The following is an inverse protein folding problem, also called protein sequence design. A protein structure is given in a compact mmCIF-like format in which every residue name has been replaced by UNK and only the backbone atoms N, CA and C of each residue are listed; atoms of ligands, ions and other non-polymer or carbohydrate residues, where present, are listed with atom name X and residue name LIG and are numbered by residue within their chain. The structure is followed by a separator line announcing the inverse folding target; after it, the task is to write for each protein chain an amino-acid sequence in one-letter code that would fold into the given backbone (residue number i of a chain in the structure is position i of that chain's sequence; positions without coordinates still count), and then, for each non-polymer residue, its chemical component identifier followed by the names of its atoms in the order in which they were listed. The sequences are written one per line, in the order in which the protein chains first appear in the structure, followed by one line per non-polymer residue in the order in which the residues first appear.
data_IF_362186382219
#
_entry.id   IF_362186382219
#
_cell.length_a   1.000
_cell.length_b   1.000
_cell.length_c   1.000
_cell.angle_alpha   90.00
_cell.angle_beta   90.00
_cell.angle_gamma   90.00
#
_symmetry.space_group_name_H-M   'P 1'
#
loop_
_entity.id
_entity.type
_entity.pdbx_description
1 polymer ?
#
# COMPACT_ATOMS: atom_id res chain seq x y z
N UNK A 1 -32.42 23.24 -24.99
CA UNK A 1 -31.72 22.35 -25.80
C UNK A 1 -30.88 21.49 -25.41
N UNK A 2 -29.88 22.12 -25.09
CA UNK A 2 -28.49 21.74 -25.24
C UNK A 2 -28.59 21.36 -23.20
N UNK A 3 -28.81 21.50 -22.37
CA UNK A 3 -29.09 21.35 -20.97
C UNK A 3 -29.59 19.98 -21.12
N UNK A 4 -30.55 19.61 -21.70
CA UNK A 4 -31.18 18.55 -21.36
C UNK A 4 -31.02 16.88 -22.03
N UNK A 5 -29.45 17.67 -23.30
CA UNK A 5 -28.50 16.92 -23.50
C UNK A 5 -27.54 16.51 -22.47
N UNK A 6 -27.23 17.20 -21.34
CA UNK A 6 -26.36 16.80 -20.58
C UNK A 6 -27.11 15.87 -19.50
N UNK A 7 -28.71 16.22 -19.12
CA UNK A 7 -29.34 15.39 -17.87
C UNK A 7 -29.46 14.22 -18.50
N UNK A 8 -29.51 14.01 -20.00
CA UNK A 8 -29.79 12.67 -20.92
C UNK A 8 -28.45 11.72 -21.15
N UNK A 9 -26.95 12.60 -20.90
CA UNK A 9 -25.62 11.91 -21.07
C UNK A 9 -25.59 11.14 -20.28
N UNK A 10 -24.65 10.57 -20.94
CA UNK A 10 -23.48 9.36 -20.48
C UNK A 10 -22.76 9.56 -19.64
N UNK A 11 -22.26 9.22 -17.86
CA UNK A 11 -21.50 10.05 -17.39
C UNK A 11 -20.05 9.97 -17.52
N UNK A 12 -20.11 9.17 -18.37
CA UNK A 12 -18.52 9.33 -19.18
C UNK A 12 -18.41 10.40 -19.88
N UNK A 13 -19.29 11.44 -20.66
CA UNK A 13 -19.29 12.57 -21.14
C UNK A 13 -18.50 13.62 -19.66
N UNK A 14 -18.81 13.85 -18.53
CA UNK A 14 -18.42 14.44 -17.56
C UNK A 14 -16.90 14.15 -17.29
N UNK A 15 -16.32 14.92 -16.89
CA UNK A 15 -14.88 15.28 -16.34
C UNK A 15 -14.67 15.43 -15.42
N UNK A 16 -13.88 15.28 -14.18
CA UNK A 16 -13.32 16.60 -13.15
C UNK A 16 -12.14 16.82 -13.60
N UNK A 17 -11.45 17.68 -13.75
CA UNK A 17 -10.27 18.49 -14.05
C UNK A 17 -9.70 18.37 -12.13
N UNK A 18 -8.28 18.68 -12.68
CA UNK A 18 -7.28 19.06 -11.55
C UNK A 18 -7.65 20.44 -10.79
N UNK A 19 -7.74 21.30 -11.58
CA UNK A 19 -8.27 22.40 -11.20
C UNK A 19 -9.79 22.73 -10.54
N UNK A 20 -10.34 21.51 -10.52
CA UNK A 20 -11.81 21.44 -9.58
C UNK A 20 -12.81 21.55 -10.80
N UNK A 21 -12.18 21.67 -11.92
CA UNK A 21 -13.75 22.08 -12.77
C UNK A 21 -14.31 21.10 -13.40
N UNK A 22 -15.69 20.97 -13.38
CA UNK A 22 -16.84 19.82 -13.88
C UNK A 22 -16.78 20.35 -15.60
N UNK A 23 -16.10 19.62 -16.19
CA UNK A 23 -16.62 19.48 -18.03
C UNK A 23 -17.34 18.61 -18.42
N UNK A 24 -17.76 19.50 -19.43
CA UNK A 24 -18.43 18.01 -20.00
C UNK A 24 -18.45 18.21 -21.82
N UNK A 25 -18.17 17.21 -22.47
CA UNK A 25 -17.97 16.96 -24.04
C UNK A 25 -19.54 15.86 -24.35
N UNK A 26 -19.97 16.16 -25.40
CA UNK A 26 -20.29 15.38 -26.59
C UNK A 26 -19.50 13.81 -27.16
N UNK A 27 -18.57 14.08 -27.48
CA UNK A 27 -18.07 13.08 -27.31
C UNK A 27 -16.65 12.68 -26.63
N UNK A 28 -16.81 11.42 -26.31
CA UNK A 28 -15.81 11.02 -24.97
C UNK A 28 -14.75 11.19 -25.64
N UNK A 29 -14.67 10.92 -26.58
CA UNK A 29 -13.27 10.71 -27.38
C UNK A 29 -12.77 11.69 -28.10
N UNK A 30 -12.99 12.88 -27.63
CA UNK A 30 -12.45 14.13 -28.26
C UNK A 30 -11.44 14.46 -26.89
N UNK A 31 -10.30 14.31 -27.57
CA UNK A 31 -8.39 15.07 -26.13
C UNK A 31 -8.85 16.49 -25.93
N UNK A 32 -9.40 17.41 -26.50
CA UNK A 32 -9.83 18.64 -26.13
C UNK A 32 -10.59 19.04 -24.86
N UNK A 33 -10.14 19.68 -23.48
CA UNK A 33 -10.85 20.34 -22.50
C UNK A 33 -12.34 20.07 -23.09
N UNK A 34 -13.28 19.67 -21.75
CA UNK A 34 -14.52 19.97 -22.62
C UNK A 34 -15.30 21.52 -22.30
N UNK A 35 -16.10 21.69 -22.62
CA UNK A 35 -17.15 22.95 -22.13
C UNK A 35 -17.00 22.40 -20.26
N UNK A 36 -16.69 23.80 -19.71
CA UNK A 36 -17.15 23.62 -18.13
C UNK A 36 -18.59 23.75 -17.74
N UNK A 37 -18.87 23.53 -17.01
CA UNK A 37 -20.62 23.22 -16.45
C UNK A 37 -20.42 23.26 -14.88
N UNK A 38 -19.60 23.40 -14.31
CA UNK A 38 -19.73 23.27 -12.77
C UNK A 38 -18.00 23.62 -12.44
N UNK A 39 -18.18 24.20 -11.29
CA UNK A 39 -16.83 23.67 -9.92
C UNK A 39 -16.86 23.19 -8.63
N UNK A 40 -16.13 22.36 -8.37
CA UNK A 40 -15.93 22.23 -7.16
C UNK A 40 -16.25 22.81 -6.11
N UNK A 41 -16.78 22.98 -4.71
CA UNK A 41 -16.35 23.69 -3.58
C UNK A 41 -16.36 22.76 -2.36
N UNK A 42 -16.43 23.23 -1.14
CA UNK A 42 -16.45 22.77 0.02
C UNK A 42 -17.66 22.28 0.67
N UNK A 43 -17.78 21.43 0.49
CA UNK A 43 -19.09 20.72 1.28
C UNK A 43 -19.07 19.90 2.31
N UNK A 44 -20.00 19.32 2.93
CA UNK A 44 -19.70 19.49 4.60
C UNK A 44 -19.41 17.81 5.04
N UNK A 45 -18.60 17.25 4.22
CA UNK A 45 -17.50 16.24 4.61
C UNK A 45 -16.18 16.34 3.55
N UNK A 46 -15.04 15.74 3.59
CA UNK A 46 -14.01 16.01 2.99
C UNK A 46 -14.47 15.17 1.96
N UNK A 47 -15.14 13.80 1.88
CA UNK A 47 -15.76 13.23 0.53
C UNK A 47 -17.15 13.10 0.20
N UNK A 48 -17.46 14.39 0.41
CA UNK A 48 -19.08 14.78 -0.02
C UNK A 48 -18.51 16.75 -0.38
N UNK A 49 -17.70 16.50 -1.52
CA UNK A 49 -17.75 18.00 -2.47
C UNK A 49 -19.18 18.58 -2.71
N UNK A 50 -20.00 19.65 -2.75
CA UNK A 50 -20.61 20.12 -3.50
C UNK A 50 -20.16 20.99 -5.07
N UNK A 51 -21.09 21.41 -6.09
CA UNK A 51 -20.92 21.99 -6.33
C UNK A 51 -21.49 23.70 -6.99
N UNK A 52 -20.94 23.97 -7.71
CA UNK A 52 -21.98 25.43 -8.28
C UNK A 52 -22.07 25.59 -9.80
N UNK A 53 -22.62 25.82 -10.27
CA UNK A 53 -23.09 25.73 -11.56
C UNK A 53 -22.17 27.03 -12.09
N UNK A 54 -21.24 26.53 -13.65
CA UNK A 54 -21.05 27.91 -14.10
C UNK A 54 -21.98 28.91 -14.74
N UNK A 55 -21.99 30.33 -15.10
CA UNK A 55 -22.93 30.84 -15.73
C UNK A 55 -22.56 31.10 -17.39
N UNK A 56 -22.95 30.05 -17.94
CA UNK A 56 -23.05 30.16 -19.45
C UNK A 56 -24.01 29.62 -20.35
N UNK A 57 -23.90 29.68 -21.26
CA UNK A 57 -25.02 29.06 -22.53
C UNK A 57 -25.69 27.57 -22.19
N UNK A 58 -24.90 27.02 -21.91
CA UNK A 58 -25.74 25.41 -21.44
C UNK A 58 -26.13 25.57 -20.12
N UNK A 59 -25.42 26.18 -19.02
CA UNK A 59 -26.02 26.32 -17.78
C UNK A 59 -27.33 27.19 -17.80
N UNK A 60 -27.16 28.14 -18.64
CA UNK A 60 -28.37 29.30 -18.35
C UNK A 60 -29.99 28.67 -19.22
N UNK A 61 -30.08 27.88 -20.07
CA UNK A 61 -31.22 27.10 -20.54
C UNK A 61 -32.46 27.26 -19.27
N UNK A 62 -33.45 27.73 -19.79
CA UNK A 62 -34.76 27.55 -18.91
C UNK A 62 -35.17 26.76 -18.44
N UNK A 63 -34.65 25.35 -18.80
CA UNK A 63 -34.67 24.06 -18.11
C UNK A 63 -34.19 23.41 -16.57
N UNK A 64 -33.75 24.57 -15.88
CA UNK A 64 -33.05 24.59 -14.65
C UNK A 64 -33.20 23.52 -13.42
N UNK A 65 -34.23 22.85 -13.54
CA UNK A 65 -34.84 22.11 -12.50
C UNK A 65 -34.38 20.72 -12.62
N UNK A 66 -32.98 20.73 -12.50
CA UNK A 66 -32.48 19.30 -12.62
C UNK A 66 -30.63 18.99 -12.72
N UNK A 67 -30.47 19.84 -13.87
CA UNK A 67 -28.93 19.65 -14.12
C UNK A 67 -27.68 19.90 -13.15
N UNK A 68 -28.50 21.13 -11.64
CA UNK A 68 -27.50 20.76 -10.61
C UNK A 68 -27.63 19.65 -9.93
N UNK A 69 -28.84 19.01 -9.74
CA UNK A 69 -28.46 17.50 -9.35
C UNK A 69 -27.96 16.36 -9.82
N UNK A 70 -28.55 16.74 -11.02
CA UNK A 70 -27.82 15.25 -11.88
C UNK A 70 -26.09 15.56 -11.91
N UNK A 71 -25.80 16.68 -11.92
CA UNK A 71 -23.62 17.08 -11.60
C UNK A 71 -23.40 16.52 -10.43
N UNK A 72 -24.47 17.06 -9.45
CA UNK A 72 -24.12 16.79 -7.94
C UNK A 72 -24.08 15.19 -8.06
N UNK A 73 -25.14 14.53 -8.43
CA UNK A 73 -25.00 13.36 -7.82
C UNK A 73 -24.04 12.37 -9.28
N UNK A 74 -23.80 12.75 -10.23
CA UNK A 74 -22.25 12.38 -10.50
C UNK A 74 -21.19 12.64 -10.11
N UNK A 75 -20.98 13.48 -9.60
CA UNK A 75 -19.71 14.14 -8.97
C UNK A 75 -19.89 12.83 -7.72
N UNK A 76 -21.12 12.85 -6.62
CA UNK A 76 -20.97 12.00 -5.45
C UNK A 76 -20.61 10.57 -5.92
N UNK A 77 -21.39 10.06 -7.16
CA UNK A 77 -20.73 8.53 -7.51
C UNK A 77 -19.36 8.78 -8.37
N UNK A 78 -19.02 10.01 -8.71
CA UNK A 78 -17.89 9.63 -9.28
C UNK A 78 -16.28 9.74 -8.19
N UNK A 79 -16.68 10.36 -6.95
CA UNK A 79 -15.85 10.18 -5.89
C UNK A 79 -16.12 9.11 -5.12
N UNK A 80 -17.40 8.47 -4.95
CA UNK A 80 -17.59 7.06 -4.47
C UNK A 80 -16.68 6.34 -5.24
N UNK A 81 -16.47 5.89 -6.40
CA UNK A 81 -15.80 5.33 -7.17
C UNK A 81 -14.65 4.92 -6.78
N UNK A 82 -13.53 6.33 -7.05
CA UNK A 82 -13.14 6.69 -6.95
C UNK A 82 -12.22 6.10 -5.53
N UNK A 83 -12.83 6.63 -4.72
CA UNK A 83 -12.60 6.14 -3.07
C UNK A 83 -13.20 5.04 -2.50
N UNK A 84 -13.48 4.30 -3.22
CA UNK A 84 -14.46 3.01 -3.17
C UNK A 84 -14.04 2.03 -1.61
N UNK A 85 -12.40 1.89 -1.90
CA UNK A 85 -11.91 1.30 -0.39
C UNK A 85 -12.71 1.90 0.66
N UNK A 86 -12.32 3.23 0.89
CA UNK A 86 -12.76 4.12 1.74
C UNK A 86 -14.60 4.10 2.44
N UNK A 87 -15.55 4.10 1.49
CA UNK A 87 -16.62 3.80 1.58
C UNK A 87 -17.15 1.98 1.92
N UNK A 88 -16.19 1.62 1.72
CA UNK A 88 -16.33 0.09 2.18
C UNK A 88 -16.53 -0.14 3.91
N UNK A 89 -15.62 0.78 4.41
CA UNK A 89 -15.89 0.94 5.99
C UNK A 89 -17.09 1.41 6.56
N UNK A 90 -18.05 2.21 5.40
CA UNK A 90 -19.41 2.39 6.42
C UNK A 90 -20.27 1.42 6.14
N UNK A 91 -19.64 0.44 6.18
CA UNK A 91 -20.73 -1.08 5.61
C UNK A 91 -21.51 -1.08 7.43
N UNK A 92 -22.86 -1.30 7.63
CA UNK A 92 -23.53 -1.59 8.69
C UNK A 92 -23.83 -2.64 8.78
N UNK A 93 -23.07 -3.59 8.19
CA UNK A 93 -23.07 -5.25 8.84
C UNK A 93 -21.56 -5.49 9.53
N UNK A 94 -20.79 -4.19 10.09
CA UNK A 94 -19.65 -4.18 10.88
C UNK A 94 -20.91 -3.83 12.47
N UNK A 95 -20.75 -4.80 12.94
CA UNK A 95 -21.72 -4.26 14.32
C UNK A 95 -21.40 -3.95 15.30
N UNK A 96 -20.11 -4.70 15.71
CA UNK A 96 -18.94 -4.60 16.94
C UNK A 96 -18.28 -3.38 17.36
N UNK A 97 -18.45 -2.90 18.59
CA UNK A 97 -18.03 -1.58 18.79
C UNK A 97 -16.57 -1.41 18.56
N UNK A 98 -15.56 -2.12 18.67
CA UNK A 98 -14.34 -1.64 18.43
C UNK A 98 -14.15 -1.80 16.91
N UNK A 99 -14.88 -2.56 15.87
CA UNK A 99 -14.61 -2.90 15.07
C UNK A 99 -15.22 -1.60 13.94
N UNK A 100 -16.35 -1.03 14.73
CA UNK A 100 -17.05 0.25 13.85
C UNK A 100 -16.63 1.33 14.32
N UNK A 101 -15.52 1.80 15.46
CA UNK A 101 -14.78 2.71 15.94
C UNK A 101 -13.46 2.87 14.89
N UNK A 102 -12.69 1.74 15.04
CA UNK A 102 -11.68 1.60 13.72
C UNK A 102 -12.04 2.39 12.25
N UNK A 103 -13.46 1.22 12.09
CA UNK A 103 -13.85 1.44 10.60
C UNK A 103 -14.18 3.32 10.25
N UNK A 104 -14.59 4.05 11.26
CA UNK A 104 -14.90 5.02 11.33
C UNK A 104 -14.08 6.17 11.53
N UNK A 105 -12.43 5.80 12.26
CA UNK A 105 -11.29 6.51 12.59
C UNK A 105 -10.86 6.42 11.25
N UNK A 106 -10.61 5.41 10.82
CA UNK A 106 -10.03 5.45 9.27
C UNK A 106 -10.91 5.88 8.07
N UNK A 107 -12.14 6.13 8.23
CA UNK A 107 -12.73 7.15 7.34
C UNK A 107 -12.67 8.44 7.23
N UNK A 108 -12.26 8.90 8.24
CA UNK A 108 -11.81 9.96 8.72
C UNK A 108 -10.78 10.42 8.30
N UNK A 109 -9.70 9.65 8.79
CA UNK A 109 -8.56 9.74 8.46
C UNK A 109 -7.93 9.35 6.85
N UNK A 110 -9.35 9.50 6.05
CA UNK A 110 -8.79 9.01 4.82
C UNK A 110 -8.22 7.78 4.36
N UNK A 111 -8.61 6.65 4.89
CA UNK A 111 -8.08 5.09 4.75
C UNK A 111 -6.46 4.99 5.66
N UNK A 112 -5.93 5.92 6.30
CA UNK A 112 -5.06 5.97 6.96
C UNK A 112 -4.46 6.51 8.39
N UNK A 113 -4.64 5.29 9.32
CA UNK A 113 -4.41 6.06 10.53
C UNK A 113 -2.76 5.65 11.23
N UNK A 114 -1.63 6.34 11.98
CA UNK A 114 -1.26 5.85 13.33
C UNK A 114 -1.76 4.51 13.83
N UNK A 115 -0.91 3.41 13.97
CA UNK A 115 -1.76 2.52 14.96
C UNK A 115 -1.66 2.26 16.45
N UNK A 116 -1.21 3.51 16.91
CA UNK A 116 -1.02 4.15 18.61
C UNK A 116 -2.55 4.16 18.74
N UNK A 117 -2.78 5.18 17.77
CA UNK A 117 -4.27 5.57 17.78
C UNK A 117 -5.74 4.87 17.79
N UNK A 118 -5.15 3.49 17.25
CA UNK A 118 -6.44 2.45 17.39
C UNK A 118 -5.96 1.08 18.29
N UNK A 119 -5.05 1.76 19.49
CA UNK A 119 -4.41 0.69 20.27
C UNK A 119 -5.56 -0.22 21.30
N UNK A 120 -6.49 0.70 21.42
CA UNK A 120 -7.66 0.47 22.62
C UNK A 120 -8.43 -0.37 21.79
N UNK A 121 -8.72 0.48 20.68
CA UNK A 121 -10.03 -0.93 20.02
C UNK A 121 -9.22 -2.12 19.32
N UNK A 122 -7.53 -2.03 19.00
CA UNK A 122 -7.19 -3.06 18.48
C UNK A 122 -7.21 -4.38 19.42
N UNK A 123 -6.93 -3.56 20.78
CA UNK A 123 -6.53 -4.58 22.32
C UNK A 123 -8.46 -5.78 22.80
N UNK A 124 -9.20 -4.96 22.25
CA UNK A 124 -10.21 -5.80 22.62
C UNK A 124 -10.97 -6.32 21.36
N UNK A 125 -10.22 -6.56 20.02
CA UNK A 125 -10.63 -6.93 19.09
C UNK A 125 -10.44 -9.15 19.72
N UNK A 126 -11.16 -9.50 19.04
CA UNK A 126 -11.54 -10.86 19.32
C UNK A 126 -11.31 -11.67 17.72
N UNK A 127 -11.25 -13.05 17.62
CA UNK A 127 -11.04 -13.80 16.43
C UNK A 127 -12.14 -13.65 15.13
N UNK A 128 -13.23 -13.34 15.78
CA UNK A 128 -14.43 -13.31 15.07
C UNK A 128 -14.71 -11.17 14.42
N UNK A 129 -14.69 -10.40 15.46
CA UNK A 129 -14.35 -9.05 15.19
C UNK A 129 -13.16 -9.13 13.97
N UNK A 130 -11.76 -9.60 14.33
CA UNK A 130 -11.03 -10.16 13.28
C UNK A 130 -11.50 -10.36 11.80
N UNK A 131 -11.73 -11.42 11.60
CA UNK A 131 -12.59 -11.91 10.70
C UNK A 131 -13.65 -11.23 9.76
N UNK A 132 -14.25 -10.26 10.56
CA UNK A 132 -15.35 -9.32 10.05
C UNK A 132 -14.42 -7.91 9.32
N UNK A 133 -13.84 -7.87 9.87
CA UNK A 133 -12.71 -6.47 8.91
C UNK A 133 -12.03 -7.12 7.66
N UNK A 134 -11.89 -8.38 7.77
CA UNK A 134 -10.95 -9.28 6.43
C UNK A 134 -11.56 -9.15 5.26
N UNK A 135 -12.39 -9.25 4.59
CA UNK A 135 -13.59 -8.03 3.55
C UNK A 135 -13.24 -6.63 3.05
N UNK A 136 -12.69 -5.90 4.26
CA UNK A 136 -12.74 -4.27 4.27
C UNK A 136 -11.03 -4.74 3.71
N UNK A 137 -10.36 -5.27 3.63
CA UNK A 137 -9.11 -5.35 3.23
C UNK A 137 -8.16 -4.42 3.45
N UNK A 138 -8.10 -4.27 5.13
CA UNK A 138 -7.31 -3.22 6.29
C UNK A 138 -5.75 -3.84 6.51
N UNK A 139 -4.63 -3.26 6.30
CA UNK A 139 -3.66 -3.86 6.67
C UNK A 139 -3.36 -3.17 7.96
N UNK A 140 -2.98 -4.08 8.96
CA UNK A 140 -2.26 -3.84 10.27
C UNK A 140 -0.89 -3.53 10.18
N UNK A 141 -0.42 -2.43 9.84
CA UNK A 141 1.19 -2.55 9.92
C UNK A 141 1.93 -2.41 11.55
N UNK A 142 2.92 -2.19 11.49
CA UNK A 142 3.40 -2.24 12.33
C UNK A 142 3.58 -0.20 13.05
N UNK A 143 3.54 0.22 12.60
CA UNK A 143 3.27 1.46 12.52
C UNK A 143 2.24 2.33 12.18
N UNK A 144 1.55 2.37 10.85
CA UNK A 144 0.34 2.87 10.64
C UNK A 144 -0.98 1.13 10.21
N UNK A 145 -1.76 2.17 10.30
CA UNK A 145 -3.46 0.96 9.40
C UNK A 145 -3.49 1.83 8.44
N UNK A 146 -3.71 1.30 7.27
CA UNK A 146 -4.03 1.33 6.20
C UNK A 146 -4.66 0.67 5.34
N UNK A 147 -5.87 1.09 4.07
CA UNK A 147 -6.23 0.86 3.08
C UNK A 147 -4.95 0.60 1.79
N UNK A 148 -4.71 -0.82 1.71
CA UNK A 148 -3.57 -0.87 0.56
C UNK A 148 -4.30 -0.33 -1.04
N UNK A 149 -5.17 -0.41 -1.32
CA UNK A 149 -5.99 0.19 -2.42
C UNK A 149 -5.63 1.74 -2.95
N UNK A 150 -5.87 2.47 -1.56
CA UNK A 150 -5.70 3.88 -1.87
C UNK A 150 -4.78 4.23 -2.63
N UNK A 151 -3.42 3.85 -2.29
CA UNK A 151 -2.32 3.99 -2.85
C UNK A 151 -2.17 3.88 -4.15
N UNK A 152 -3.22 3.76 -5.38
CA UNK A 152 -3.29 3.94 -7.24
C UNK A 152 -3.06 5.86 -7.05
N UNK A 153 -2.80 5.56 -7.91
CA UNK A 153 -2.27 7.19 -8.44
C UNK A 153 -3.91 7.92 -8.70
N UNK A 154 -5.10 7.51 -8.99
CA UNK A 154 -6.00 8.09 -9.11
C UNK A 154 -6.58 8.70 -7.73
N UNK A 155 -7.12 7.29 -6.70
CA UNK A 155 -6.81 7.57 -5.26
C UNK A 155 -6.07 8.82 -4.85
N UNK A 156 -5.04 8.77 -4.88
CA UNK A 156 -4.22 10.20 -4.11
C UNK A 156 -4.71 11.14 -5.00
N UNK A 157 -4.28 11.28 -6.29
CA UNK A 157 -4.87 12.68 -7.06
C UNK A 157 -6.74 12.98 -6.46
N UNK A 158 -7.58 12.16 -6.28
CA UNK A 158 -8.87 12.39 -5.34
C UNK A 158 -8.47 13.05 -4.40
N UNK A 159 -7.79 11.95 -3.03
CA UNK A 159 -7.66 12.65 -2.25
C UNK A 159 -6.83 13.61 -1.85
N UNK A 160 -6.20 13.94 -2.55
CA UNK A 160 -5.24 15.59 -2.63
C UNK A 160 -6.20 16.87 -3.11
N UNK A 161 -7.13 15.86 -4.16
CA UNK A 161 -8.02 17.27 -4.33
C UNK A 161 -9.01 18.06 -3.82
N UNK A 162 -9.78 16.86 -2.76
CA UNK A 162 -10.57 16.89 -1.96
C UNK A 162 -10.20 17.56 -0.49
N UNK A 163 -9.41 16.98 -0.24
CA UNK A 163 -7.89 17.89 1.18
C UNK A 163 -7.55 19.04 1.03
N UNK A 164 -7.38 19.70 -0.09
CA UNK A 164 -6.90 20.87 -0.68
C UNK A 164 -7.84 21.62 -0.69
N UNK A 165 -9.39 21.21 -1.26
CA UNK A 165 -10.39 21.83 -1.27
C UNK A 165 -11.16 22.06 0.05
N UNK A 166 -11.19 20.87 1.07
CA UNK A 166 -11.38 20.92 2.30
C UNK A 166 -10.58 21.90 2.99
N UNK A 167 -9.40 21.91 3.18
CA UNK A 167 -8.65 23.05 3.59
C UNK A 167 -8.42 24.34 3.13
N UNK A 168 -9.31 25.00 2.11
CA UNK A 168 -9.83 25.64 1.62
C UNK A 168 -8.02 26.55 1.09
N UNK A 169 -7.11 25.96 0.04
CA UNK A 169 -5.91 26.07 -0.49
C UNK A 169 -6.49 26.03 -2.22
N UNK A 170 -5.69 27.09 -2.56
CA UNK A 170 -5.98 26.53 -4.12
C UNK A 170 -5.74 25.43 -4.72
N UNK A 171 -6.48 24.89 -6.14
CA UNK A 171 -6.41 24.11 -6.99
C UNK A 171 -5.61 24.51 -7.53
N UNK A 172 -4.40 23.35 -8.33
CA UNK A 172 -4.08 21.95 -8.31
C UNK A 172 -3.92 21.64 -7.15
N UNK A 173 -4.12 20.69 -6.50
CA UNK A 173 -3.67 20.08 -5.44
C UNK A 173 -2.41 19.52 -5.57
N UNK A 174 -1.29 19.52 -4.34
CA UNK A 174 0.13 19.05 -4.42
C UNK A 174 0.08 17.74 -4.54
N UNK A 175 0.67 17.15 -5.58
CA UNK A 175 0.42 15.82 -5.24
C UNK A 175 2.00 14.73 -5.51
N UNK A 176 2.73 14.23 -5.26
CA UNK A 176 3.81 13.71 -5.85
C UNK A 176 3.16 13.06 -6.69
N UNK A 177 4.31 12.80 -8.01
CA UNK A 177 4.68 12.31 -9.25
C UNK A 177 4.28 10.74 -9.34
N UNK A 178 3.62 10.44 -10.43
CA UNK A 178 2.95 8.89 -10.38
C UNK A 178 4.10 7.95 -10.14
N UNK A 179 3.56 6.90 -9.70
CA UNK A 179 4.55 5.41 -9.49
C UNK A 179 5.75 6.27 -8.53
N UNK A 180 6.00 7.58 -7.78
CA UNK A 180 7.28 7.78 -7.06
C UNK A 180 6.88 6.77 -5.78
N UNK A 181 7.99 6.69 -5.17
CA UNK A 181 8.41 5.93 -3.93
C UNK A 181 8.25 6.71 -2.57
N UNK A 182 9.70 7.65 -2.43
CA UNK A 182 9.69 8.04 -1.87
C UNK A 182 10.48 9.93 -2.44
N UNK A 183 9.97 11.38 -2.11
CA UNK A 183 11.15 11.65 -2.05
C UNK A 183 11.74 13.08 -0.80
N UNK A 184 12.87 13.77 -1.16
CA UNK A 184 13.15 14.55 -0.17
C UNK A 184 12.31 15.69 -0.02
N UNK A 185 11.84 15.94 1.68
CA UNK A 185 11.43 17.04 2.04
C UNK A 185 11.93 18.28 1.64
N UNK A 186 11.60 19.15 1.17
CA UNK A 186 13.09 20.35 1.05
C UNK A 186 12.11 21.76 1.57
N UNK A 187 10.71 21.84 2.50
CA UNK A 187 10.25 22.72 2.72
C UNK A 187 9.89 22.12 4.47
N UNK A 188 10.43 23.11 5.35
CA UNK A 188 10.20 22.91 7.21
C UNK A 188 8.83 22.83 7.39
N UNK A 189 7.84 23.15 6.89
CA UNK A 189 6.26 23.71 6.98
C UNK A 189 5.44 22.75 5.80
N UNK A 190 6.19 21.28 5.79
CA UNK A 190 5.12 20.64 5.35
C UNK A 190 4.58 20.01 6.10
N UNK A 191 2.82 19.58 5.51
CA UNK A 191 1.77 19.42 6.19
C UNK A 191 2.05 17.81 6.27
N UNK A 192 2.54 17.45 7.08
CA UNK A 192 2.54 15.83 7.44
C UNK A 192 1.43 15.50 7.32
N UNK A 193 0.30 15.62 8.29
CA UNK A 193 -1.08 15.36 8.07
C UNK A 193 -1.98 14.98 6.31
N UNK A 194 -1.59 15.95 5.59
CA UNK A 194 -2.16 16.04 4.80
C UNK A 194 -1.22 14.68 3.67
N UNK A 195 -0.12 14.88 3.88
CA UNK A 195 0.49 13.57 3.09
C UNK A 195 0.59 12.56 3.78
N UNK A 196 0.17 12.08 4.62
CA UNK A 196 0.07 10.81 5.56
C UNK A 196 -1.33 10.51 5.15
N UNK A 197 -2.70 11.85 4.61
CA UNK A 197 -3.80 11.43 4.25
C UNK A 197 -3.92 10.55 2.85
N UNK A 198 -3.11 11.46 2.13
CA UNK A 198 -3.33 10.60 0.77
C UNK A 198 -2.01 9.65 0.57
N UNK A 199 -1.53 9.00 1.73
CA UNK A 199 -0.23 7.79 1.25
C UNK A 199 0.90 7.85 1.62
N UNK A 200 1.38 8.83 1.94
CA UNK A 200 2.89 9.30 1.46
C UNK A 200 3.10 9.98 3.21
N UNK A 201 3.18 8.83 4.30
CA UNK A 201 3.26 9.73 5.45
C UNK A 201 4.68 10.47 5.56
N UNK A 202 5.11 10.96 6.49
CA UNK A 202 6.03 11.83 6.48
C UNK A 202 7.22 11.60 7.75
N UNK A 203 8.25 10.73 7.68
CA UNK A 203 9.73 10.37 8.75
C UNK A 203 10.90 11.10 8.11
N UNK A 204 11.42 12.01 9.42
CA UNK A 204 12.60 12.82 9.04
C UNK A 204 12.62 13.00 7.72
N UNK A 205 13.50 13.51 7.10
CA UNK A 205 13.58 14.42 5.58
C UNK A 205 12.68 13.69 4.42
N UNK A 206 11.74 12.99 4.29
CA UNK A 206 11.05 12.03 3.88
C UNK A 206 9.76 12.07 3.39
N UNK A 207 8.82 12.23 2.97
CA UNK A 207 7.47 11.34 2.43
C UNK A 207 7.83 10.31 1.69
N UNK A 208 7.14 8.89 2.03
CA UNK A 208 7.26 7.87 1.51
C UNK A 208 6.09 7.58 1.21
N UNK A 209 5.98 6.30 0.12
CA UNK A 209 4.58 5.54 -0.09
C UNK A 209 4.17 4.56 0.84
N UNK A 210 2.98 4.54 1.88
CA UNK A 210 3.24 3.89 3.01
C UNK A 210 2.92 2.21 2.91
N UNK A 211 3.25 1.64 1.44
CA UNK A 211 3.19 0.62 1.63
C UNK A 211 4.43 -0.07 1.71
N UNK A 212 5.90 0.74 0.97
CA UNK A 212 7.35 0.74 1.09
C UNK A 212 7.91 1.07 2.20
N UNK A 213 6.94 1.82 3.37
CA UNK A 213 7.68 2.39 4.19
C UNK A 213 7.21 0.66 5.16
N UNK A 214 5.60 0.40 5.28
CA UNK A 214 5.44 -0.60 5.78
C UNK A 214 6.27 -2.08 5.80
N UNK A 215 6.87 -1.90 4.62
CA UNK A 215 7.96 -3.01 4.29
C UNK A 215 9.35 -2.85 4.78
N UNK A 216 9.58 -1.81 4.83
CA UNK A 216 11.32 -1.44 5.73
C UNK A 216 10.33 -2.03 6.98
N UNK A 217 9.77 -1.21 7.84
CA UNK A 217 9.43 -1.34 9.48
C UNK A 217 9.11 -2.78 9.71
N UNK A 218 8.30 -3.87 8.43
CA UNK A 218 8.13 -5.22 9.18
C UNK A 218 9.68 -5.79 9.11
N UNK A 219 10.63 -5.02 8.21
CA UNK A 219 11.95 -6.14 8.22
C UNK A 219 12.71 -5.18 9.31
N UNK A 220 12.97 -4.53 9.80
CA UNK A 220 13.22 -3.66 11.11
C UNK A 220 13.07 -4.67 12.58
N UNK A 221 11.52 -4.81 12.23
CA UNK A 221 10.81 -5.96 13.64
C UNK A 221 11.26 -7.46 13.18
N UNK A 222 11.60 -7.69 11.75
CA UNK A 222 11.61 -9.50 11.95
C UNK A 222 13.29 -9.13 11.92
N UNK A 223 14.12 -8.56 11.96
CA UNK A 223 15.36 -8.40 12.13
C UNK A 223 15.77 -8.29 13.37
N UNK A 224 15.53 -7.78 14.06
CA UNK A 224 15.79 -7.41 15.68
C UNK A 224 15.87 -8.43 16.66
N UNK A 225 16.79 -8.74 17.19
CA UNK A 225 17.53 -9.72 18.25
C UNK A 225 17.77 -8.97 19.49
N UNK A 226 17.67 -9.23 20.07
CA UNK A 226 17.58 -8.81 21.86
C UNK A 226 17.35 -6.68 21.71
N UNK A 227 15.99 -6.69 20.65
CA UNK A 227 16.09 -5.29 21.22
C UNK A 227 16.71 -4.41 20.13
N UNK A 228 17.65 -5.34 19.44
CA UNK A 228 18.33 -4.34 18.46
C UNK A 228 18.65 -5.02 16.81
N UNK A 229 18.81 -3.55 16.16
CA UNK A 229 18.80 -4.24 14.83
C UNK A 229 19.49 -3.43 14.32
N UNK A 230 20.10 -4.32 12.78
CA UNK A 230 21.02 -3.85 12.04
C UNK A 230 20.36 -3.24 10.88
N UNK A 231 20.94 -2.15 10.10
CA UNK A 231 20.69 -1.19 9.00
C UNK A 231 20.60 -2.04 8.21
N UNK A 232 20.19 -2.08 7.38
CA UNK A 232 20.39 -3.25 6.04
C UNK A 232 20.18 -2.55 4.66
N UNK A 233 21.30 -2.32 3.76
CA UNK A 233 21.49 -1.62 2.23
C UNK A 233 19.95 -1.64 1.73
N UNK A 234 19.33 -2.83 1.73
CA UNK A 234 18.09 -3.22 0.96
C UNK A 234 16.78 -2.48 1.56
N UNK A 235 17.05 -1.91 2.58
CA UNK A 235 15.94 -0.98 3.18
C UNK A 235 15.89 0.66 2.61
N UNK A 236 17.37 1.04 2.50
CA UNK A 236 17.43 2.18 1.52
C UNK A 236 17.26 2.09 0.25
N UNK A 237 17.78 1.18 -0.54
CA UNK A 237 16.99 0.69 -1.78
C UNK A 237 15.76 0.94 -1.81
N UNK A 238 14.59 -0.04 -1.45
CA UNK A 238 13.33 0.35 -1.12
C UNK A 238 12.29 1.71 -1.03
N UNK A 239 13.26 2.63 -0.23
CA UNK A 239 12.59 3.56 -0.38
C UNK A 239 13.53 4.72 -0.85
N UNK A 240 14.60 4.47 -1.84
CA UNK A 240 15.09 5.34 -2.95
C UNK A 240 15.74 6.30 -2.54
N UNK A 241 16.42 6.02 -0.97
CA UNK A 241 16.96 6.77 -0.24
C UNK A 241 18.25 6.77 -0.01
N UNK A 242 19.29 7.73 0.84
CA UNK A 242 20.70 7.62 0.78
C UNK A 242 20.37 6.36 2.24
N UNK A 243 21.70 6.55 2.57
CA UNK A 243 22.11 5.92 3.89
C UNK A 243 21.48 6.85 5.20
N UNK A 244 22.37 8.16 4.57
CA UNK A 244 22.05 9.33 5.80
C UNK A 244 20.43 9.39 6.19
N UNK A 245 19.69 9.50 4.89
CA UNK A 245 18.03 9.73 5.03
C UNK A 245 17.64 8.33 5.67
N UNK A 246 18.16 7.20 5.36
CA UNK A 246 17.52 6.11 6.07
C UNK A 246 17.38 6.41 7.68
N UNK A 247 19.00 6.46 8.23
CA UNK A 247 19.03 6.59 9.51
C UNK A 247 18.16 7.85 10.18
N UNK A 248 18.00 8.98 9.33
CA UNK A 248 17.03 9.82 10.22
C UNK A 248 15.64 9.15 9.92
N UNK A 249 15.54 8.50 8.97
CA UNK A 249 14.00 7.79 8.91
C UNK A 249 13.55 7.22 9.89
N UNK A 250 14.65 5.99 10.09
CA UNK A 250 14.87 5.12 11.64
C UNK A 250 15.00 6.24 12.98
N UNK A 251 15.23 6.92 13.00
CA UNK A 251 14.96 7.63 14.30
C UNK A 251 13.77 8.82 14.18
N UNK A 252 13.51 8.96 13.38
CA UNK A 252 11.57 9.40 13.42
C UNK A 252 10.47 8.44 13.68
N UNK A 253 11.11 7.40 13.32
CA UNK A 253 10.38 6.10 14.06
C UNK A 253 10.25 5.82 15.52
N UNK A 254 11.33 6.73 15.90
CA UNK A 254 11.51 6.16 17.08
C UNK A 254 12.53 5.32 17.65
N UNK A 255 13.31 4.90 17.05
CA UNK A 255 14.67 4.13 17.25
C UNK A 255 15.69 5.04 17.55
N UNK A 256 16.36 4.36 18.14
CA UNK A 256 18.17 5.22 18.78
C UNK A 256 19.01 4.31 17.99
N UNK A 257 19.46 4.98 17.51
CA UNK A 257 21.14 4.97 16.56
C UNK A 257 22.21 4.82 18.22
N UNK A 258 22.71 3.09 18.18
CA UNK A 258 23.54 2.56 19.32
C UNK A 258 25.33 2.45 18.61
N UNK A 259 25.62 2.16 17.32
CA UNK A 259 26.71 2.31 16.53
C UNK A 259 26.78 2.60 15.60
N UNK A 260 27.92 3.36 14.37
CA UNK A 260 28.26 3.65 13.66
C UNK A 260 29.12 2.25 13.16
N UNK A 261 28.62 2.06 11.88
CA UNK A 261 29.15 0.69 11.01
C UNK A 261 30.80 0.59 10.97
N UNK A 262 31.19 -0.79 11.87
CA UNK A 262 32.47 -0.94 11.68
C UNK A 262 33.00 -1.02 10.63
N UNK A 263 33.46 -0.13 10.20
CA UNK A 263 34.95 -0.33 9.13
C UNK A 263 35.64 -1.18 9.55
N UNK A 264 35.88 -2.30 8.53
CA UNK A 264 36.95 -3.60 9.19
C UNK A 264 38.15 -2.54 8.65
N UNK A 265 38.85 -1.94 9.33
CA UNK A 265 39.83 -1.36 9.05
C UNK A 265 40.93 -2.50 8.51
N UNK A 266 41.07 -2.50 7.24
CA UNK A 266 41.82 -4.31 7.10
C UNK A 266 43.40 -3.10 7.18
N UNK A 267 43.60 -3.62 8.73
CA UNK A 267 45.03 -3.75 9.50
C UNK A 267 46.08 -4.81 8.50
N UNK A 268 46.93 -4.22 7.80
CA UNK A 268 48.01 -5.17 7.30
C UNK A 268 48.56 -4.89 5.74
N UNK A 269 49.17 -3.76 6.43
CA UNK A 269 50.55 -2.95 4.98
C UNK A 269 50.41 -3.73 3.91
N UNK A 270 50.93 -2.54 2.89
CA UNK A 270 51.21 -2.57 1.64
C UNK A 270 52.79 -2.30 1.79
N UNK A 271 53.71 -3.52 1.86
CA UNK A 271 54.78 -3.43 1.47
C UNK A 271 54.56 -2.80 0.19
N UNK A 272 55.25 -1.55 -0.48
CA UNK A 272 55.46 -1.07 -2.18
C UNK A 272 57.19 -1.62 -2.53
N UNK A 273 56.58 -2.59 -3.68
CA UNK A 273 58.06 -2.59 -4.57
C UNK A 273 57.82 -2.19 -6.39
N UNK A 274 58.05 -1.42 -6.38
CA UNK A 274 57.82 -1.41 -8.01
C UNK A 274 59.32 -1.27 -8.93
N UNK A 275 58.26 -1.94 -10.23
CA UNK A 275 59.51 -2.41 -11.20
C UNK A 275 57.80 -2.36 -12.43
N UNK A 276 57.68 -2.46 -13.50
CA UNK A 276 58.95 -1.27 -14.58
C UNK A 276 58.65 -1.40 -15.53
N UNK A 277 57.94 -1.44 -16.24
CA UNK A 277 57.66 -1.02 -18.02
C UNK A 277 57.79 -2.01 -19.07
N UNK A 278 57.36 -2.62 -20.31
CA UNK A 278 57.17 -2.35 -21.18
C UNK A 278 55.90 -2.87 -22.20
N UNK A 279 55.13 -2.02 -22.74
CA UNK A 279 54.00 -2.48 -23.81
C UNK A 279 54.48 -3.44 -25.12
N UNK A 280 53.84 -4.06 -25.57
CA UNK A 280 52.92 -4.08 -26.78
C UNK A 280 51.87 -4.89 -27.08
N UNK A 281 51.02 -4.62 -27.88
CA UNK A 281 49.50 -5.11 -28.98
C UNK A 281 49.39 -6.62 -28.86
N UNK A 282 48.08 -7.24 -29.06
CA UNK A 282 47.42 -7.50 -30.05
C UNK A 282 46.43 -8.20 -29.78
N UNK A 283 45.07 -8.68 -30.34
CA UNK A 283 44.02 -8.85 -30.74
C UNK A 283 43.24 -10.31 -29.60
N UNK A 284 42.00 -10.09 -30.25
CA UNK A 284 40.40 -10.42 -29.75
C UNK A 284 40.49 -11.72 -29.66
N UNK A 285 39.82 -12.45 -29.19
CA UNK A 285 39.41 -13.60 -29.27
C UNK A 285 38.26 -14.11 -28.38
N UNK A 286 37.08 -14.00 -28.66
CA UNK A 286 35.93 -14.13 -27.97
C UNK A 286 36.01 -16.21 -27.59
N UNK A 287 35.65 -16.15 -26.30
CA UNK A 287 35.18 -17.28 -25.20
C UNK A 287 34.50 -17.07 -23.98
N UNK A 288 33.29 -17.69 -24.11
CA UNK A 288 32.20 -17.72 -22.65
C UNK A 288 32.53 -17.70 -21.44
N UNK A 289 32.40 -16.51 -20.83
CA UNK A 289 32.29 -16.54 -19.50
C UNK A 289 30.75 -16.49 -18.85
N UNK A 290 30.12 -17.56 -18.40
CA UNK A 290 29.42 -17.54 -17.57
C UNK A 290 28.99 -16.45 -15.76
N UNK A 291 28.48 -15.44 -16.18
CA UNK A 291 28.70 -14.46 -15.27
C UNK A 291 28.29 -15.05 -14.19
N UNK A 292 28.78 -15.38 -13.11
CA UNK A 292 27.90 -15.90 -11.96
C UNK A 292 28.15 -14.38 -11.56
N UNK A 293 27.11 -13.37 -11.09
CA UNK A 293 26.79 -12.42 -10.16
C UNK A 293 27.44 -12.93 -8.49
N UNK A 294 28.68 -12.69 -8.38
CA UNK A 294 28.96 -12.72 -7.37
C UNK A 294 27.88 -11.24 -6.30
N UNK A 295 27.57 -12.05 -5.60
CA UNK A 295 26.94 -10.54 -4.59
C UNK A 295 28.33 -10.15 -3.59
N UNK A 296 28.81 -9.19 -4.34
CA UNK A 296 29.85 -8.04 -3.50
C UNK A 296 28.98 -7.26 -2.16
N UNK A 297 29.48 -8.10 -0.93
CA UNK A 297 29.39 -7.93 0.19
C UNK A 297 29.43 -6.63 0.69
N UNK A 298 27.98 -5.07 0.88
CA UNK A 298 27.81 -4.49 1.01
C UNK A 298 28.53 -4.20 2.48
N UNK A 299 28.95 -2.96 2.92
CA UNK A 299 29.39 -2.75 3.86
C UNK A 299 28.48 -2.69 5.05
N UNK A 300 28.98 -3.16 6.17
CA UNK A 300 27.95 -2.98 8.08
C UNK A 300 27.15 -1.94 7.56
N UNK A 301 26.27 -1.44 8.37
CA UNK A 301 25.63 -0.10 8.62
C UNK A 301 25.36 -0.51 9.93
N UNK A 302 24.90 0.75 10.60
CA UNK A 302 24.55 1.33 11.96
C UNK A 302 23.90 0.40 12.43
N UNK A 303 23.81 0.18 13.76
CA UNK A 303 22.90 -0.74 14.74
C UNK A 303 21.84 0.36 14.95
N UNK A 304 20.73 -0.09 15.35
CA UNK A 304 20.09 1.05 15.85
C UNK A 304 19.14 0.07 17.09
N UNK A 305 18.86 0.41 18.46
CA UNK A 305 17.41 -0.07 19.66
C UNK A 305 16.46 0.37 18.66
N UNK A 306 15.65 -0.81 19.02
CA UNK A 306 14.31 -0.77 18.89
C UNK A 306 13.43 0.05 20.01
N UNK A 307 12.14 0.96 19.77
CA UNK A 307 11.76 1.51 19.99
C UNK A 307 10.96 0.38 21.03
N UNK A 308 10.83 1.01 22.65
CA UNK A 308 10.17 -0.59 23.15
C UNK A 308 8.55 0.10 23.15
N UNK A 309 7.80 -0.83 22.52
CA UNK A 309 6.53 -1.02 22.74
C UNK A 309 5.63 -1.11 23.89
N UNK A 310 4.88 -0.94 24.93
CA UNK A 310 3.85 -1.11 25.62
C UNK A 310 4.16 -2.48 26.39
N UNK A 311 3.89 -2.97 25.51
CA UNK A 311 3.78 -5.03 25.29
C UNK A 311 5.51 -5.60 25.81
N UNK A 312 6.35 -4.88 25.74
CA UNK A 312 7.54 -4.94 26.51
C UNK A 312 7.96 -4.48 27.50
N UNK A 313 7.70 -3.14 28.20
CA UNK A 313 7.60 -2.82 29.32
C UNK A 313 6.73 -3.39 30.39
N UNK A 314 5.38 -4.12 29.96
CA UNK A 314 4.88 -5.29 30.64
C UNK A 314 5.49 -6.48 31.28
N UNK A 315 6.79 -6.91 30.50
CA UNK A 315 7.73 -7.62 30.79
C UNK A 315 8.67 -7.40 31.78
N UNK A 316 9.07 -6.85 31.58
CA UNK A 316 10.05 -5.76 32.55
C UNK A 316 9.35 -5.20 34.26
N UNK A 317 8.22 -5.14 34.42
CA UNK A 317 7.56 -5.01 35.42
C UNK A 317 7.25 -6.32 36.16
N UNK A 318 7.14 -7.58 35.94
CA UNK A 318 6.93 -8.41 35.60
C UNK A 318 7.97 -9.26 36.71
N UNK A 319 8.93 -8.61 37.45
CA UNK A 319 10.23 -9.26 37.58
C UNK A 319 9.94 -10.16 39.28
N UNK A 320 8.87 -11.46 39.15
CA UNK A 320 8.89 -12.03 40.48
C UNK A 320 8.43 -13.48 39.94
N UNK A 321 9.45 -14.33 39.28
CA UNK A 321 8.60 -15.66 39.38
C UNK A 321 8.77 -16.59 41.07
N UNK A 322 7.33 -16.66 41.21
CA UNK A 322 7.29 -17.55 42.44
C UNK A 322 7.35 -19.00 42.34
N UNK A 323 8.64 -19.42 41.92
CA UNK A 323 8.67 -20.88 42.10
C UNK A 323 7.81 -21.51 43.18
N UNK A 324 6.61 -22.01 43.25
CA UNK A 324 6.20 -22.83 44.54
C UNK A 324 5.97 -24.02 43.65
N UNK A 325 6.92 -25.04 44.00
CA UNK A 325 6.58 -26.48 44.06
C UNK A 325 5.21 -26.64 45.17
N UNK A 326 4.03 -27.29 45.14
CA UNK A 326 3.63 -28.37 45.60
C UNK A 326 3.35 -29.56 45.47
N UNK A 327 3.94 -30.08 46.74
CA UNK A 327 3.55 -31.37 46.54
C UNK A 327 2.08 -32.00 47.43
N UNK A 328 1.63 -33.21 46.53
CA UNK A 328 0.38 -34.00 47.06
C UNK A 328 0.30 -33.98 48.27
N UNK A 329 -1.21 -33.76 48.85
CA UNK A 329 -1.78 -35.11 49.38
C UNK A 329 -3.29 -34.59 49.66
N UNK A 330 -3.98 -35.64 49.17
CA UNK A 330 -5.49 -36.07 50.21
C UNK A 330 -6.91 -35.74 49.41
N UNK A 331 -7.33 -35.88 48.39
CA UNK A 331 -8.62 -37.09 48.57
C UNK A 331 -8.91 -38.26 48.01
N UNK A 332 -9.90 -38.91 48.18
CA UNK A 332 -9.74 -40.21 48.14
C UNK A 332 -10.27 -41.04 47.10
N UNK A 333 -10.14 -42.39 46.75
CA UNK A 333 -10.88 -42.84 45.47
C UNK A 333 -12.32 -43.52 45.16
N UNK A 334 -12.58 -43.40 43.84
CA UNK A 334 -13.52 -44.46 43.24
C UNK A 334 -15.07 -44.14 43.60
N UNK A 335 -15.40 -44.72 42.39
CA UNK A 335 -15.43 -45.27 40.96
C UNK A 335 -16.28 -45.24 39.55
N UNK A 336 -15.39 -45.43 38.70
CA UNK A 336 -15.64 -45.33 37.34
C UNK A 336 -16.39 -45.62 37.01
N UNK A 337 -17.97 -45.30 36.43
CA UNK A 337 -18.99 -45.84 34.97
C UNK A 337 -18.22 -46.17 33.82
N UNK A 338 -18.44 -47.32 33.45
CA UNK A 338 -17.89 -47.96 32.28
C UNK A 338 -18.78 -47.34 31.04
N UNK A 339 -18.15 -46.19 30.07
CA UNK A 339 -18.79 -46.23 28.53
C UNK A 339 -18.79 -47.33 27.81
N UNK A 340 -19.23 -48.41 26.87
CA UNK A 340 -18.60 -49.19 25.91
C UNK A 340 -18.17 -48.61 24.73
N UNK A 341 -17.49 -49.16 24.28
CA UNK A 341 -17.04 -48.48 22.51
C UNK A 341 -17.55 -49.25 21.74
N UNK A 342 -18.45 -48.63 20.73
CA UNK A 342 -18.98 -49.50 19.75
C UNK A 342 -18.74 -49.70 18.48
N UNK A 343 -18.20 -50.48 17.85
CA UNK A 343 -18.44 -50.67 16.98
C UNK A 343 -16.94 -50.35 15.56
N UNK A 344 -15.89 -51.28 15.54
CA UNK A 344 -15.25 -51.25 14.07
C UNK A 344 -16.27 -51.00 13.02
N UNK A 345 -15.97 -50.64 11.78
CA UNK A 345 -15.33 -50.54 10.47
C UNK A 345 -13.98 -50.36 9.71
N UNK A 346 -13.91 -51.11 9.17
CA UNK A 346 -12.45 -51.96 8.54
C UNK A 346 -11.61 -50.60 7.88
N UNK A 347 -10.52 -50.57 8.09
CA UNK A 347 -9.46 -49.88 7.37
C UNK A 347 -8.92 -50.53 6.13
N UNK A 348 -9.48 -49.63 5.49
CA UNK A 348 -9.10 -50.22 3.84
C UNK A 348 -7.87 -48.88 3.59
N UNK A 349 -6.58 -49.18 2.83
CA UNK A 349 -5.48 -48.22 2.87
C UNK A 349 -5.68 -47.83 1.47
N UNK A 350 -5.97 -46.14 1.18
CA UNK A 350 -5.84 -46.13 -0.06
C UNK A 350 -5.15 -44.69 -0.12
N UNK A 351 -3.79 -45.01 -0.61
CA UNK A 351 -2.80 -43.87 -1.29
C UNK A 351 -2.90 -41.92 -1.55
N UNK A 352 -2.48 -41.60 -1.18
CA UNK A 352 -2.41 -39.85 -1.51
C UNK A 352 -2.23 -40.02 -3.18
N UNK A 353 -3.84 -39.85 -3.83
CA UNK A 353 -3.22 -39.40 -5.32
C UNK A 353 -2.92 -37.86 -5.08
N UNK A 354 -2.18 -37.38 -5.86
CA UNK A 354 -2.03 -36.00 -6.54
C UNK A 354 -3.38 -35.88 -7.39
N UNK A 355 -3.93 -34.52 -7.05
CA UNK A 355 -4.81 -34.09 -7.81
C UNK A 355 -4.32 -32.60 -8.87
N UNK A 356 -3.43 -33.65 -9.91
CA UNK A 356 -2.75 -32.57 -11.03
C UNK A 356 -4.06 -31.99 -11.87
N UNK A 357 -4.54 -30.73 -11.92
CA UNK A 357 -4.66 -30.49 -12.44
C UNK A 357 -4.49 -29.92 -13.81
N UNK A 358 -4.24 -30.79 -14.83
CA UNK A 358 -3.76 -30.38 -16.36
C UNK A 358 -5.06 -30.06 -17.40
N UNK A 359 -4.98 -28.94 -17.31
CA UNK A 359 -5.78 -28.19 -18.20
C UNK A 359 -5.46 -28.07 -19.73
N UNK A 360 -5.36 -29.29 -20.60
CA UNK A 360 -5.77 -29.27 -21.70
C UNK A 360 -6.72 -28.74 -22.05
N UNK A 361 -6.30 -27.04 -23.04
CA UNK A 361 -7.13 -26.54 -23.82
C UNK A 361 -7.10 -27.51 -25.17
N UNK A 362 -8.21 -27.78 -26.06
CA UNK A 362 -8.01 -27.92 -27.22
C UNK A 362 -7.94 -27.12 -28.00
N UNK A 363 -6.38 -26.98 -29.21
CA UNK A 363 -6.10 -25.98 -30.04
C UNK A 363 -6.98 -26.07 -31.35
N UNK A 364 -7.67 -25.61 -31.77
CA UNK A 364 -8.39 -25.73 -32.73
C UNK A 364 -7.21 -25.29 -33.96
N UNK A 365 -6.50 -25.66 -34.94
CA UNK A 365 -5.39 -25.02 -35.72
C UNK A 365 -6.54 -23.77 -36.81
N UNK A 366 -7.44 -23.77 -36.68
CA UNK A 366 -8.13 -22.63 -37.74
C UNK A 366 -8.33 -21.29 -36.69
N UNK A 367 -7.88 -21.48 -35.46
CA UNK A 367 -7.75 -20.36 -34.72
C UNK A 367 -6.51 -19.22 -34.33
N UNK A 368 -5.53 -19.93 -35.20
CA UNK A 368 -4.17 -19.52 -34.75
C UNK A 368 -3.91 -18.21 -35.27
N UNK A 369 -4.10 -17.15 -34.85
CA UNK A 369 -3.90 -15.62 -35.81
C UNK A 369 -2.48 -15.51 -36.62
N UNK A 370 -1.74 -16.92 -36.54
CA UNK A 370 -0.37 -16.55 -37.84
C UNK A 370 -0.33 -18.02 -38.31
N UNK A 371 -2.12 -18.51 -38.73
CA UNK A 371 -2.32 -19.23 -39.30
C UNK A 371 -2.32 -18.87 -41.63
N UNK A 372 -2.25 -17.28 -41.61
CA UNK A 372 -1.99 -16.68 -43.13
C UNK A 372 -0.99 -16.79 -43.45
N UNK A 373 0.43 -16.94 -42.37
CA UNK A 373 1.72 -16.55 -42.89
C UNK A 373 2.21 -18.16 -43.83
N UNK A 374 1.45 -19.10 -43.15
CA UNK A 374 1.70 -20.39 -43.71
C UNK A 374 1.35 -20.45 -44.97
N UNK A 375 0.70 -19.91 -45.38
CA UNK A 375 0.15 -20.20 -46.67
C UNK A 375 0.57 -19.05 -48.07
N UNK A 376 1.09 -18.02 -47.61
CA UNK A 376 1.93 -17.24 -48.33
C UNK A 376 3.38 -17.54 -47.97
N UNK A 377 4.21 -18.33 -47.65
CA UNK A 377 5.04 -19.55 -47.86
C UNK A 377 4.89 -20.47 -49.14
N UNK A 378 3.89 -21.17 -49.36
CA UNK A 378 3.70 -22.49 -50.49
C UNK A 378 3.41 -21.36 -51.59
N UNK A 379 3.10 -20.54 -52.02
CA UNK A 379 2.82 -19.56 -53.20
C UNK A 379 3.74 -18.67 -53.45
N UNK A 380 4.88 -18.71 -53.03
CA UNK A 380 6.28 -18.15 -53.25
C UNK A 380 7.42 -19.51 -53.84
N UNK A 381 6.59 -20.62 -54.01
CA UNK A 381 7.22 -21.93 -54.63
C UNK A 381 7.20 -22.60 -56.21
N UNK A 382 6.41 -21.79 -56.56
CA UNK A 382 5.95 -22.27 -58.36
C UNK A 382 5.61 -20.77 -59.14
N UNK A 383 7.15 -20.37 -59.27
CA UNK A 383 6.91 -19.48 -60.24
C UNK A 383 8.79 -19.08 -60.55
#
# INVERSE_FOLDING_TARGET
MVSTLIINSDPKQLRLAENGDITWQKDVTNPLPGEKVAVITKGESVVSPQIILEDNALTQAEANNGLAEYVQNWLNFYVREGLEPLFRLQDEALTAEPVKNIAQKLFDGLGILPREELQADIDQMDDDMRQSLRPKKLRFGPLLVYLPELKKPAAVRMQALLLTLWNDKSLPAQVPADGIVSFSIKDKDIDADYYRAIGYPVYGPRAMRVDMLDRVVCAVYDSAKDGKFMAQHQMAEWLGSNIEDLYLILEAMGHKKISEPTLKEDEGEKTIEASGVKSDDKEVTEAEATDKVQEQAKPDLAIFALKRGKASQKSAIGGAVHNKKKDLSGFSSKPKKKFKPKGKRSNEHKEPRERVYKAEAKTNPEDNPFAILGQLKVANKDD
#
